data_IF_776927188826
#
_entry.id   IF_776927188826
#
_cell.length_a   1.000
_cell.length_b   1.000
_cell.length_c   1.000
_cell.angle_alpha   90.00
_cell.angle_beta   90.00
_cell.angle_gamma   90.00
#
_symmetry.space_group_name_H-M   'P 1'
#
loop_
_entity.id
_entity.type
_entity.pdbx_description
1 polymer ?
#
# COMPACT_ATOMS: atom_id res chain seq x y z
N UNK A 1 -6.36 -8.56 -5.84
CA UNK A 1 -7.66 -8.25 -5.82
C UNK A 1 -8.54 -9.39 -6.30
N UNK A 2 -9.18 -9.96 -5.76
CA UNK A 2 -10.18 -10.75 -6.75
C UNK A 2 -11.01 -10.60 -7.78
N UNK A 3 -10.83 -10.62 -8.92
CA UNK A 3 -11.90 -9.92 -10.04
C UNK A 3 -13.40 -10.10 -9.47
N UNK A 4 -13.48 -11.46 -8.86
CA UNK A 4 -14.62 -12.24 -8.08
C UNK A 4 -15.90 -11.05 -7.29
N UNK A 5 -15.25 -10.24 -6.59
CA UNK A 5 -15.39 -9.25 -5.30
C UNK A 5 -15.83 -8.17 -6.11
N UNK A 6 -15.36 -7.71 -7.46
CA UNK A 6 -15.62 -6.59 -8.21
C UNK A 6 -16.97 -7.00 -8.67
N UNK A 7 -17.17 -8.34 -9.59
CA UNK A 7 -18.63 -8.51 -10.18
C UNK A 7 -19.48 -8.54 -8.91
N UNK A 8 -19.10 -9.49 -7.49
CA UNK A 8 -20.47 -9.08 -6.59
C UNK A 8 -20.63 -8.16 -6.03
N UNK A 9 -19.81 -6.72 -5.93
CA UNK A 9 -20.43 -5.49 -5.44
C UNK A 9 -21.10 -4.52 -6.98
N UNK A 10 -21.06 -5.26 -7.99
CA UNK A 10 -21.34 -4.76 -9.24
C UNK A 10 -22.47 -5.16 -9.61
N UNK A 11 -23.10 -6.44 -8.45
CA UNK A 11 -24.71 -7.09 -9.08
C UNK A 11 -25.05 -6.15 -7.68
N UNK A 12 -24.72 -6.58 -6.71
CA UNK A 12 -25.55 -5.98 -5.59
C UNK A 12 -25.79 -4.60 -6.02
N UNK A 13 -24.88 -3.90 -5.95
CA UNK A 13 -24.88 -2.48 -6.16
C UNK A 13 -26.12 -2.46 -7.34
N UNK A 14 -25.52 -2.64 -8.42
CA UNK A 14 -26.44 -2.82 -9.99
C UNK A 14 -26.67 -3.99 -10.56
N UNK A 15 -28.08 -4.46 -10.29
CA UNK A 15 -28.25 -5.64 -10.38
C UNK A 15 -29.00 -5.63 -11.99
N UNK A 16 -29.95 -4.56 -12.29
CA UNK A 16 -29.78 -4.46 -14.14
C UNK A 16 -28.69 -4.60 -14.62
N UNK A 17 -27.76 -4.66 -14.42
CA UNK A 17 -26.39 -5.16 -15.44
C UNK A 17 -25.94 -6.72 -15.28
N UNK A 18 -26.58 -7.15 -14.71
CA UNK A 18 -26.91 -8.71 -14.79
C UNK A 18 -27.47 -8.75 -16.11
N UNK A 19 -29.36 -8.46 -15.73
CA UNK A 19 -30.28 -8.88 -16.92
C UNK A 19 -29.67 -8.33 -18.48
N UNK A 20 -29.37 -6.94 -18.09
CA UNK A 20 -28.58 -6.47 -19.89
C UNK A 20 -27.36 -7.07 -20.18
N UNK A 21 -26.85 -7.90 -19.32
CA UNK A 21 -25.73 -9.21 -19.77
C UNK A 21 -26.03 -10.42 -20.52
N UNK A 22 -27.47 -10.84 -19.92
CA UNK A 22 -28.37 -11.98 -20.50
C UNK A 22 -29.47 -11.35 -21.50
N UNK A 23 -29.27 -10.42 -22.02
CA UNK A 23 -30.30 -10.08 -23.16
C UNK A 23 -31.64 -9.60 -22.88
N UNK A 24 -31.78 -9.40 -21.37
CA UNK A 24 -33.23 -9.18 -20.91
C UNK A 24 -33.05 -7.97 -20.80
N UNK A 25 -34.51 -7.27 -20.38
CA UNK A 25 -35.14 -5.72 -20.14
C UNK A 25 -34.09 -5.57 -18.50
N UNK A 26 -33.90 -4.51 -18.41
CA UNK A 26 -32.83 -4.12 -16.80
C UNK A 26 -34.04 -3.92 -16.01
N UNK A 27 -35.16 -3.51 -16.63
CA UNK A 27 -36.20 -2.87 -15.46
C UNK A 27 -36.55 -4.99 -15.18
N UNK A 28 -36.37 -6.12 -15.46
CA UNK A 28 -36.70 -7.36 -15.22
C UNK A 28 -35.78 -7.25 -13.21
N UNK A 29 -34.60 -6.67 -13.46
CA UNK A 29 -34.46 -6.48 -12.11
C UNK A 29 -34.73 -6.75 -10.99
N UNK A 30 -36.47 -5.91 -11.35
CA UNK A 30 -36.68 -5.26 -9.96
C UNK A 30 -37.94 -6.01 -8.87
N UNK A 31 -37.62 -7.23 -10.38
CA UNK A 31 -38.34 -8.33 -9.75
C UNK A 31 -37.75 -9.73 -9.20
N UNK A 32 -36.76 -9.45 -9.09
CA UNK A 32 -35.33 -9.97 -8.32
C UNK A 32 -34.63 -9.62 -6.83
N UNK A 33 -34.74 -10.48 -5.93
CA UNK A 33 -33.09 -9.97 -4.87
C UNK A 33 -32.27 -10.63 -5.35
N UNK A 34 -30.83 -9.82 -5.19
CA UNK A 34 -29.73 -10.53 -5.45
C UNK A 34 -28.67 -10.80 -3.85
N UNK A 35 -28.61 -11.95 -3.75
CA UNK A 35 -28.03 -12.69 -2.19
C UNK A 35 -26.89 -13.44 -2.64
N UNK A 36 -26.43 -13.45 -1.52
CA UNK A 36 -25.90 -15.17 -1.03
C UNK A 36 -26.25 -15.41 -0.12
N UNK A 37 -26.49 -16.99 -0.72
CA UNK A 37 -27.07 -17.70 0.15
C UNK A 37 -25.49 -18.87 0.79
N UNK A 38 -25.57 -19.16 2.21
CA UNK A 38 -24.95 -20.05 2.52
C UNK A 38 -25.26 -21.57 2.80
N UNK A 39 -25.27 -22.29 2.21
CA UNK A 39 -25.84 -23.96 2.60
C UNK A 39 -25.09 -24.38 3.91
N UNK A 40 -25.65 -24.60 4.89
CA UNK A 40 -25.75 -24.96 6.45
C UNK A 40 -24.74 -25.35 6.72
N UNK A 41 -25.09 -26.85 5.78
CA UNK A 41 -24.47 -28.27 5.83
C UNK A 41 -22.74 -28.45 5.35
N UNK A 42 -22.19 -27.84 4.76
CA UNK A 42 -20.68 -27.95 4.46
C UNK A 42 -20.34 -26.95 4.40
N UNK A 43 -20.75 -25.60 4.58
CA UNK A 43 -20.25 -24.57 4.39
C UNK A 43 -20.15 -23.40 2.97
N UNK A 44 -20.50 -24.42 2.04
CA UNK A 44 -20.88 -23.77 0.65
C UNK A 44 -21.76 -22.18 0.89
N UNK A 45 -21.01 -21.66 -0.50
CA UNK A 45 -21.85 -20.24 -0.36
C UNK A 45 -21.85 -20.31 -1.96
N UNK A 46 -23.40 -20.02 -2.59
CA UNK A 46 -23.29 -19.38 -3.53
C UNK A 46 -23.61 -17.75 -4.09
N UNK A 47 -22.16 -17.07 -3.97
CA UNK A 47 -21.99 -16.13 -4.49
C UNK A 47 -22.73 -15.34 -5.07
N UNK A 48 -23.24 -15.54 -6.64
CA UNK A 48 -24.04 -14.73 -6.93
C UNK A 48 -25.40 -15.50 -7.19
N UNK A 49 -26.56 -14.96 -6.11
CA UNK A 49 -27.91 -15.40 -6.34
C UNK A 49 -29.42 -15.05 -6.55
N UNK A 50 -29.56 -14.54 -7.55
CA UNK A 50 -30.91 -13.85 -8.27
C UNK A 50 -32.20 -14.48 -7.99
N UNK A 51 -32.83 -14.30 -6.86
CA UNK A 51 -34.55 -15.23 -6.85
C UNK A 51 -35.19 -14.41 -6.85
N UNK A 52 -36.54 -14.76 -7.40
CA UNK A 52 -37.26 -13.90 -7.43
C UNK A 52 -38.34 -13.48 -6.48
N UNK A 53 -38.82 -12.01 -6.59
CA UNK A 53 -39.78 -11.43 -5.50
C UNK A 53 -41.28 -11.84 -5.45
N UNK A 54 -41.32 -12.02 -6.41
CA UNK A 54 -42.62 -12.77 -7.37
C UNK A 54 -43.36 -14.14 -7.16
N UNK A 55 -44.34 -14.48 -6.79
CA UNK A 55 -44.81 -16.16 -7.06
C UNK A 55 -44.85 -16.26 -8.02
N UNK A 56 -44.89 -15.91 -9.38
CA UNK A 56 -44.67 -16.00 -10.67
C UNK A 56 -43.70 -17.62 -10.42
N UNK A 57 -44.40 -18.67 -10.85
CA UNK A 57 -43.97 -19.96 -11.12
C UNK A 57 -42.91 -20.09 -12.56
N UNK A 58 -43.10 -19.19 -13.14
CA UNK A 58 -42.50 -19.13 -14.65
C UNK A 58 -41.22 -18.32 -14.80
N UNK A 59 -40.71 -17.77 -13.75
CA UNK A 59 -39.59 -17.06 -13.40
C UNK A 59 -38.60 -17.60 -13.15
N UNK A 60 -37.24 -18.00 -13.61
CA UNK A 60 -36.30 -18.60 -12.97
C UNK A 60 -35.57 -18.08 -11.73
N UNK A 61 -34.86 -18.53 -11.01
CA UNK A 61 -33.88 -18.23 -9.96
C UNK A 61 -32.72 -18.51 -11.27
N UNK A 62 -31.52 -17.50 -10.88
CA UNK A 62 -30.23 -17.17 -11.14
C UNK A 62 -29.01 -17.65 -10.67
N UNK A 63 -28.44 -18.84 -10.96
CA UNK A 63 -26.95 -18.92 -10.40
C UNK A 63 -25.97 -18.05 -11.42
N UNK A 64 -25.10 -17.72 -10.68
CA UNK A 64 -24.01 -16.47 -11.50
C UNK A 64 -22.97 -17.00 -10.55
N UNK A 65 -22.05 -17.39 -11.81
CA UNK A 65 -20.88 -17.57 -11.40
C UNK A 65 -19.71 -16.83 -12.31
N UNK A 66 -18.60 -16.43 -12.17
CA UNK A 66 -18.23 -15.30 -12.36
C UNK A 66 -16.34 -16.21 -12.46
N UNK A 67 -15.79 -16.05 -13.71
CA UNK A 67 -14.51 -17.21 -13.59
C UNK A 67 -13.50 -16.94 -14.73
N UNK A 68 -12.52 -15.76 -13.66
CA UNK A 68 -11.02 -14.95 -14.42
C UNK A 68 -10.43 -15.76 -14.83
N UNK A 69 -9.86 -17.23 -13.92
CA UNK A 69 -8.18 -17.78 -13.92
C UNK A 69 -9.70 -19.29 -14.24
N UNK A 70 -7.88 -20.15 -15.16
CA UNK A 70 -8.64 -21.35 -15.14
C UNK A 70 -8.92 -22.05 -14.33
N UNK A 71 -9.81 -22.88 -14.25
CA UNK A 71 -10.42 -23.59 -12.96
C UNK A 71 -11.22 -25.09 -13.55
N UNK A 72 -10.67 -26.18 -13.39
CA UNK A 72 -10.57 -27.29 -14.20
C UNK A 72 -11.81 -28.23 -12.69
N UNK A 73 -12.64 -27.62 -11.84
CA UNK A 73 -12.96 -28.02 -11.15
C UNK A 73 -14.23 -27.20 -10.95
N UNK A 74 -14.14 -26.02 -11.51
CA UNK A 74 -15.65 -25.21 -11.56
C UNK A 74 -16.79 -25.95 -11.37
N UNK A 75 -17.03 -26.54 -12.69
CA UNK A 75 -18.37 -27.26 -13.30
C UNK A 75 -18.92 -28.29 -12.20
N UNK A 76 -17.74 -29.05 -11.83
CA UNK A 76 -18.05 -30.13 -10.64
C UNK A 76 -18.37 -29.48 -9.18
N UNK A 77 -18.25 -28.34 -8.51
CA UNK A 77 -18.14 -27.46 -7.59
C UNK A 77 -19.71 -26.98 -7.97
N UNK A 78 -19.76 -25.80 -9.09
CA UNK A 78 -21.15 -25.31 -9.33
C UNK A 78 -22.25 -26.16 -9.47
N UNK A 79 -22.35 -27.66 -10.09
CA UNK A 79 -23.52 -28.93 -10.47
C UNK A 79 -23.46 -28.98 -8.85
N UNK A 80 -22.44 -29.47 -8.08
CA UNK A 80 -22.91 -29.93 -6.49
C UNK A 80 -23.75 -28.95 -5.89
N UNK A 81 -23.22 -27.18 -5.92
CA UNK A 81 -24.18 -26.66 -5.28
C UNK A 81 -25.29 -26.24 -5.98
N UNK A 82 -25.64 -26.52 -7.02
CA UNK A 82 -26.85 -26.40 -7.61
C UNK A 82 -27.73 -27.39 -6.93
N UNK A 83 -27.44 -28.62 -7.23
CA UNK A 83 -28.12 -29.58 -6.85
C UNK A 83 -28.15 -30.12 -5.21
N UNK A 84 -27.16 -29.38 -4.80
CA UNK A 84 -27.56 -29.47 -2.91
C UNK A 84 -28.53 -28.02 -2.25
N UNK A 85 -28.31 -27.14 -3.41
CA UNK A 85 -29.50 -25.55 -2.79
C UNK A 85 -30.83 -26.16 -3.59
N UNK A 86 -30.83 -27.14 -4.50
CA UNK A 86 -32.61 -27.51 -5.26
C UNK A 86 -32.75 -28.21 -3.90
N UNK A 87 -31.60 -29.68 -3.49
CA UNK A 87 -32.00 -30.30 -2.27
C UNK A 87 -32.82 -29.81 -0.94
N UNK A 88 -32.06 -28.64 -0.44
CA UNK A 88 -32.08 -27.88 0.83
C UNK A 88 -33.20 -26.89 0.48
N UNK A 89 -33.81 -26.65 -0.56
CA UNK A 89 -34.55 -25.51 -0.45
C UNK A 89 -36.02 -25.51 -1.11
N UNK A 90 -35.99 -26.76 -2.59
CA UNK A 90 -36.76 -26.89 -3.27
C UNK A 90 -37.70 -25.87 -3.69
N UNK A 91 -36.49 -24.83 -4.30
CA UNK A 91 -37.48 -23.69 -5.04
C UNK A 91 -38.71 -24.06 -6.17
N UNK A 92 -39.75 -23.18 -5.82
CA UNK A 92 -41.16 -23.41 -6.74
C UNK A 92 -40.50 -22.68 -7.91
N UNK A 93 -38.92 -22.62 -8.45
CA UNK A 93 -39.15 -21.65 -9.80
C UNK A 93 -38.18 -22.61 -10.52
N UNK A 94 -37.97 -22.52 -11.56
CA UNK A 94 -36.94 -23.19 -12.50
C UNK A 94 -35.65 -22.46 -12.21
N UNK A 95 -34.31 -22.80 -12.81
CA UNK A 95 -33.40 -22.53 -12.68
C UNK A 95 -32.62 -22.36 -13.76
N UNK A 96 -31.57 -21.41 -13.62
CA UNK A 96 -30.69 -21.47 -14.70
C UNK A 96 -29.32 -20.95 -14.07
N UNK A 97 -28.28 -21.08 -15.23
CA UNK A 97 -26.92 -20.77 -14.35
C UNK A 97 -26.01 -20.15 -15.37
N UNK A 98 -25.24 -19.08 -15.02
CA UNK A 98 -25.14 -18.09 -16.07
C UNK A 98 -23.31 -18.41 -15.55
N UNK A 99 -22.56 -18.25 -16.02
CA UNK A 99 -21.13 -18.21 -15.80
C UNK A 99 -20.08 -17.54 -17.04
N UNK A 100 -19.76 -16.29 -16.27
CA UNK A 100 -19.18 -15.16 -16.88
C UNK A 100 -17.68 -15.70 -16.91
N UNK A 101 -17.31 -15.12 -18.17
CA UNK A 101 -15.50 -15.35 -18.41
C UNK A 101 -15.23 -14.20 -19.15
N UNK A 102 -14.24 -13.79 -18.90
CA UNK A 102 -13.76 -12.56 -19.98
C UNK A 102 -13.19 -12.69 -21.35
N UNK A 103 -13.01 -14.08 -21.74
CA UNK A 103 -13.01 -15.19 -22.81
C UNK A 103 -13.03 -16.85 -23.13
N UNK A 104 -13.14 -17.15 -24.03
CA UNK A 104 -13.40 -18.67 -24.08
C UNK A 104 -11.86 -19.37 -23.92
N UNK A 105 -10.94 -18.60 -23.49
CA UNK A 105 -9.60 -19.43 -23.50
C UNK A 105 -9.05 -20.05 -22.12
N UNK A 106 -10.01 -19.09 -20.75
CA UNK A 106 -10.15 -19.16 -19.53
C UNK A 106 -11.12 -20.47 -19.09
N UNK A 107 -12.41 -20.86 -19.89
CA UNK A 107 -12.96 -21.61 -19.63
C UNK A 107 -12.46 -23.20 -19.70
N UNK A 108 -12.41 -24.34 -18.81
CA UNK A 108 -11.99 -25.77 -18.45
C UNK A 108 -13.79 -26.48 -18.80
N UNK A 109 -13.42 -26.67 -20.24
CA UNK A 109 -14.90 -27.31 -20.58
C UNK A 109 -14.78 -28.66 -19.92
N UNK A 110 -15.00 -29.53 -19.47
CA UNK A 110 -15.66 -31.17 -18.75
C UNK A 110 -17.03 -31.58 -19.67
N UNK A 111 -16.68 -31.74 -20.47
CA UNK A 111 -17.62 -32.22 -21.65
C UNK A 111 -17.69 -33.79 -21.85
N UNK A 112 -16.98 -34.61 -20.85
CA UNK A 112 -17.22 -35.91 -20.77
C UNK A 112 -18.39 -35.84 -19.79
N UNK A 113 -18.13 -35.14 -18.23
CA UNK A 113 -18.89 -35.28 -17.25
C UNK A 113 -19.92 -34.60 -17.49
N UNK A 114 -20.07 -33.47 -18.15
CA UNK A 114 -21.48 -32.26 -18.29
C UNK A 114 -21.16 -31.77 -19.52
N UNK A 115 -21.41 -32.30 -20.62
CA UNK A 115 -21.57 -32.24 -22.22
C UNK A 115 -23.30 -31.81 -22.33
N UNK A 116 -23.71 -33.15 -21.57
CA UNK A 116 -25.16 -32.73 -21.94
C UNK A 116 -25.60 -31.63 -20.80
N UNK A 117 -24.93 -31.27 -19.63
CA UNK A 117 -25.44 -30.07 -18.46
C UNK A 117 -25.48 -28.78 -19.37
N UNK A 118 -24.09 -28.94 -20.08
CA UNK A 118 -23.46 -27.53 -20.89
C UNK A 118 -24.34 -27.48 -22.46
N UNK A 119 -24.64 -28.16 -22.49
CA UNK A 119 -25.66 -27.89 -23.58
C UNK A 119 -27.40 -27.37 -23.03
N UNK A 120 -27.91 -27.56 -22.16
CA UNK A 120 -29.37 -27.42 -21.55
C UNK A 120 -29.36 -25.81 -22.04
N UNK A 121 -30.54 -25.32 -22.74
CA UNK A 121 -30.86 -23.96 -22.40
C UNK A 121 -30.88 -23.39 -20.85
N UNK A 122 -30.68 -23.64 -19.88
CA UNK A 122 -30.58 -23.24 -18.71
C UNK A 122 -29.23 -23.36 -18.05
N UNK A 123 -28.28 -23.33 -18.86
CA UNK A 123 -26.29 -23.60 -18.99
C UNK A 123 -26.14 -21.85 -19.52
N UNK A 124 -26.33 -20.73 -19.23
CA UNK A 124 -25.68 -20.04 -20.22
C UNK A 124 -23.95 -19.44 -19.61
N UNK A 125 -23.71 -19.11 -20.89
CA UNK A 125 -21.88 -19.05 -20.90
C UNK A 125 -21.48 -17.92 -21.68
N UNK A 126 -20.92 -16.85 -20.72
CA UNK A 126 -20.86 -14.93 -21.17
C UNK A 126 -19.48 -15.31 -21.62
N UNK A 127 -19.31 -14.67 -22.56
CA UNK A 127 -17.63 -14.41 -22.84
C UNK A 127 -17.26 -12.61 -23.22
N UNK A 128 -16.80 -12.31 -22.12
CA UNK A 128 -16.92 -10.67 -22.43
C UNK A 128 -16.22 -10.09 -23.60
N UNK A 129 -15.57 -10.75 -23.77
CA UNK A 129 -15.00 -10.46 -25.28
C UNK A 129 -15.60 -10.64 -26.18
N UNK A 130 -16.64 -11.33 -26.95
CA UNK A 130 -17.50 -11.83 -27.62
C UNK A 130 -18.93 -10.91 -27.13
N UNK A 131 -19.06 -10.32 -26.72
CA UNK A 131 -20.17 -8.99 -26.30
C UNK A 131 -20.82 -8.40 -27.88
N UNK A 132 -21.62 -8.50 -28.10
CA UNK A 132 -21.61 -8.32 -29.37
C UNK A 132 -22.26 -6.59 -29.43
N UNK A 133 -22.27 -5.94 -30.82
CA UNK A 133 -22.54 -4.42 -31.04
C UNK A 133 -23.76 -3.83 -30.16
N UNK A 134 -24.67 -4.23 -30.33
CA UNK A 134 -25.76 -4.32 -29.64
C UNK A 134 -25.56 -3.64 -28.09
N UNK A 135 -24.61 -4.52 -27.36
CA UNK A 135 -24.58 -4.55 -26.25
C UNK A 135 -23.46 -3.79 -25.27
N UNK A 136 -22.72 -3.03 -26.69
CA UNK A 136 -21.63 -1.75 -26.59
C UNK A 136 -22.90 -0.55 -26.36
N UNK A 137 -24.01 0.18 -26.56
CA UNK A 137 -24.89 1.08 -26.03
C UNK A 137 -24.99 1.10 -25.00
N UNK A 138 -24.96 -0.47 -23.85
CA UNK A 138 -25.45 -0.44 -22.76
C UNK A 138 -24.37 0.06 -22.16
N UNK A 139 -24.45 0.83 -21.17
CA UNK A 139 -23.62 1.56 -19.89
C UNK A 139 -23.35 0.05 -19.26
N UNK A 140 -24.29 -0.27 -18.41
CA UNK A 140 -24.14 -1.27 -17.52
C UNK A 140 -23.35 -2.40 -18.23
N UNK A 141 -23.53 -2.94 -19.45
CA UNK A 141 -22.28 -4.06 -20.10
C UNK A 141 -21.01 -3.26 -20.57
N UNK A 142 -20.99 -1.89 -20.90
CA UNK A 142 -19.53 -0.84 -20.92
C UNK A 142 -19.05 -1.19 -19.34
N UNK A 143 -19.25 -1.11 -18.55
CA UNK A 143 -18.76 -1.29 -16.78
C UNK A 143 -18.37 -2.40 -17.08
N UNK A 144 -19.08 -3.34 -17.26
CA UNK A 144 -18.43 -4.94 -17.24
C UNK A 144 -17.14 -5.31 -18.13
N UNK A 145 -17.19 -5.03 -19.54
CA UNK A 145 -16.20 -4.94 -20.42
C UNK A 145 -15.04 -4.01 -20.01
N UNK A 146 -15.25 -2.90 -19.40
CA UNK A 146 -13.78 -1.92 -18.22
C UNK A 146 -12.81 -3.02 -18.01
N UNK A 147 -13.47 -4.00 -17.28
CA UNK A 147 -13.20 -4.96 -15.94
C UNK A 147 -11.79 -6.09 -17.38
N UNK A 148 -12.36 -6.45 -18.29
CA UNK A 148 -11.25 -7.10 -19.28
C UNK A 148 -10.95 -5.79 -19.96
N UNK A 149 -10.79 -4.99 -20.43
CA UNK A 149 -10.18 -4.42 -21.46
C UNK A 149 -8.59 -3.90 -21.19
N UNK A 150 -7.86 -3.45 -22.34
CA UNK A 150 -6.66 -2.74 -21.44
C UNK A 150 -6.39 -2.15 -20.69
N UNK A 151 -5.22 -2.05 -19.95
CA UNK A 151 -4.52 -1.10 -19.35
C UNK A 151 -4.39 0.26 -20.34
N UNK A 152 -4.13 0.26 -21.51
CA UNK A 152 -3.75 1.56 -22.63
C UNK A 152 -5.04 2.06 -23.01
N UNK A 153 -6.33 1.56 -23.26
CA UNK A 153 -7.84 1.61 -23.52
C UNK A 153 -8.67 1.96 -22.42
N UNK A 154 -8.48 1.08 -21.02
CA UNK A 154 -9.41 1.20 -20.21
C UNK A 154 -9.85 2.75 -19.73
N UNK A 155 -8.57 3.43 -19.59
CA UNK A 155 -8.97 5.22 -19.28
C UNK A 155 -9.93 6.06 -20.27
N UNK A 156 -9.71 5.52 -21.47
CA UNK A 156 -10.77 5.97 -22.68
C UNK A 156 -12.16 5.26 -22.08
N UNK A 157 -12.37 4.31 -22.18
CA UNK A 157 -13.51 3.65 -21.94
C UNK A 157 -14.07 4.10 -20.85
N UNK A 158 -12.96 4.14 -19.45
CA UNK A 158 -14.11 4.87 -18.43
C UNK A 158 -14.49 5.99 -18.39
N UNK A 159 -13.48 6.92 -18.89
CA UNK A 159 -14.17 8.29 -19.80
C UNK A 159 -15.39 8.13 -19.91
N UNK A 160 -15.47 7.76 -21.19
CA UNK A 160 -16.63 7.85 -21.94
C UNK A 160 -17.98 7.38 -20.86
N UNK A 161 -17.87 6.02 -20.18
CA UNK A 161 -18.75 5.21 -19.50
C UNK A 161 -19.10 6.65 -17.90
N UNK A 162 -18.39 6.77 -17.64
CA UNK A 162 -18.68 8.20 -16.85
C UNK A 162 -19.56 9.35 -17.09
N UNK A 163 -19.33 10.07 -18.24
CA UNK A 163 -20.10 10.86 -19.48
C UNK A 163 -21.28 10.27 -19.60
N UNK A 164 -21.34 9.03 -20.11
CA UNK A 164 -22.56 8.53 -20.08
C UNK A 164 -23.78 8.35 -19.03
N UNK A 165 -22.64 8.00 -17.16
CA UNK A 165 -23.51 8.03 -16.52
C UNK A 165 -24.13 9.29 -16.18
N UNK A 166 -23.48 10.08 -16.38
CA UNK A 166 -23.72 11.93 -16.08
C UNK A 166 -24.96 11.94 -16.04
N UNK A 167 -24.80 11.74 -17.92
CA UNK A 167 -26.20 11.98 -19.35
C UNK A 167 -27.26 11.11 -18.79
N UNK A 168 -27.19 9.85 -18.62
CA UNK A 168 -28.39 9.14 -18.88
C UNK A 168 -29.32 8.67 -17.04
N UNK A 169 -28.35 8.76 -16.45
CA UNK A 169 -28.79 8.54 -14.76
C UNK A 169 -28.88 9.66 -14.35
N UNK A 170 -30.58 10.09 -14.00
CA UNK A 170 -30.95 11.20 -13.44
C UNK A 170 -31.17 10.87 -11.40
N UNK A 171 -30.68 9.83 -11.12
CA UNK A 171 -30.66 9.74 -9.93
C UNK A 171 -29.07 10.02 -9.31
N UNK A 172 -29.33 11.16 -8.51
CA UNK A 172 -27.71 11.44 -7.89
C UNK A 172 -27.12 10.03 -7.40
N UNK A 173 -27.47 9.60 -6.35
CA UNK A 173 -27.30 8.26 -5.87
C UNK A 173 -26.46 7.51 -6.23
N UNK A 174 -27.60 6.57 -7.52
CA UNK A 174 -26.91 5.76 -8.42
C UNK A 174 -25.95 5.96 -9.17
N UNK A 175 -26.44 7.63 -9.80
CA UNK A 175 -25.03 8.10 -10.34
C UNK A 175 -23.54 8.47 -9.79
N UNK A 176 -23.65 8.17 -8.55
CA UNK A 176 -22.20 8.50 -7.88
C UNK A 176 -22.02 7.43 -7.50
N UNK A 177 -22.69 6.33 -7.04
CA UNK A 177 -22.36 4.80 -6.78
C UNK A 177 -21.69 4.31 -8.28
N UNK A 178 -22.10 4.35 -9.08
CA UNK A 178 -21.48 3.85 -10.46
C UNK A 178 -20.58 4.65 -11.36
N UNK A 179 -20.61 5.99 -10.91
CA UNK A 179 -19.18 6.61 -11.39
C UNK A 179 -17.56 5.66 -9.77
N UNK A 180 -18.08 5.79 -9.22
CA UNK A 180 -17.32 4.78 -8.06
C UNK A 180 -16.72 3.57 -8.45
N UNK A 181 -17.73 2.58 -8.77
CA UNK A 181 -17.52 1.38 -9.44
C UNK A 181 -16.84 1.53 -10.57
N UNK A 182 -17.04 2.53 -11.64
CA UNK A 182 -16.06 2.47 -12.63
C UNK A 182 -14.65 3.00 -12.43
N UNK A 183 -14.24 4.17 -11.33
CA UNK A 183 -13.14 4.90 -10.38
C UNK A 183 -12.46 3.68 -9.82
N UNK A 184 -13.17 2.70 -9.12
CA UNK A 184 -12.61 1.76 -8.14
C UNK A 184 -12.46 0.42 -9.29
N UNK A 185 -12.87 0.35 -10.48
CA UNK A 185 -12.11 -0.45 -11.35
C UNK A 185 -11.00 -0.40 -11.93
N UNK A 186 -11.08 1.17 -12.38
CA UNK A 186 -9.58 1.78 -12.84
C UNK A 186 -8.55 1.78 -12.09
N UNK A 187 -8.46 1.75 -10.90
CA UNK A 187 -7.62 1.81 -9.65
C UNK A 187 -7.17 0.71 -9.58
N UNK A 188 -7.50 -0.43 -9.60
CA UNK A 188 -7.31 -1.89 -9.29
C UNK A 188 -6.80 -2.29 -10.75
N UNK A 189 -7.33 -1.79 -11.69
CA UNK A 189 -6.54 -1.95 -13.33
C UNK A 189 -5.50 -1.40 -13.54
N UNK A 190 -5.13 0.06 -12.63
CA UNK A 190 -4.09 0.66 -13.20
C UNK A 190 -2.66 0.83 -12.12
N UNK A 191 -2.56 -0.61 -11.55
CA UNK A 191 -1.87 -0.53 -10.03
C UNK A 191 -0.51 0.38 -10.26
N UNK A 192 -0.10 0.12 -11.30
CA UNK A 192 1.62 0.50 -11.72
C UNK A 192 1.74 2.68 -11.41
N UNK A 193 0.13 3.31 -11.64
CA UNK A 193 0.01 4.59 -11.97
C UNK A 193 0.13 5.06 -10.50
N UNK A 194 0.46 6.22 -10.33
CA UNK A 194 0.30 6.93 -9.03
C UNK A 194 -1.22 7.42 -9.22
N UNK A 195 -1.37 7.70 -8.00
CA UNK A 195 -2.38 8.33 -7.29
C UNK A 195 -2.90 9.72 -8.32
N UNK A 196 -2.01 10.56 -8.58
CA UNK A 196 -1.59 11.59 -9.19
C UNK A 196 -2.30 11.92 -10.45
N UNK A 197 -1.24 10.33 -11.23
CA UNK A 197 -1.73 10.25 -12.78
C UNK A 197 -2.45 9.66 -12.99
N UNK A 198 -3.40 9.27 -12.16
CA UNK A 198 -4.91 8.88 -12.47
C UNK A 198 -5.90 9.84 -12.39
N UNK A 199 -5.70 10.98 -11.53
CA UNK A 199 -6.45 11.77 -11.00
C UNK A 199 -6.09 12.98 -12.21
N UNK A 200 -5.57 12.79 -12.57
CA UNK A 200 -5.18 13.84 -14.09
C UNK A 200 -5.89 13.20 -15.08
N UNK A 201 -5.86 11.81 -15.69
CA UNK A 201 -6.13 11.42 -16.66
C UNK A 201 -7.45 12.01 -16.45
N UNK A 202 -8.32 11.63 -15.87
CA UNK A 202 -10.36 11.91 -15.82
C UNK A 202 -10.49 13.40 -15.30
N UNK A 203 -9.80 13.76 -14.98
CA UNK A 203 -9.82 15.45 -14.20
C UNK A 203 -10.53 15.30 -12.74
N UNK A 204 -10.58 13.31 -12.15
CA UNK A 204 -11.64 13.67 -10.90
C UNK A 204 -11.20 14.00 -9.76
N UNK A 205 -11.50 15.06 -9.73
CA UNK A 205 -11.48 15.40 -8.10
C UNK A 205 -12.51 14.75 -7.19
N UNK A 206 -13.35 13.82 -7.90
CA UNK A 206 -14.58 13.04 -7.39
C UNK A 206 -14.31 11.70 -7.17
N UNK A 207 -12.61 11.30 -7.02
CA UNK A 207 -11.79 10.07 -7.21
C UNK A 207 -11.54 9.99 -5.14
N UNK A 208 -11.13 11.28 -4.89
CA UNK A 208 -11.28 11.70 -3.62
C UNK A 208 -12.13 10.74 -2.71
N UNK A 209 -13.20 10.47 -3.05
CA UNK A 209 -14.49 10.13 -2.33
C UNK A 209 -14.91 8.72 -2.46
N UNK A 210 -14.23 7.96 -3.12
CA UNK A 210 -14.02 6.53 -3.31
C UNK A 210 -13.75 5.82 -1.75
N UNK A 211 -14.44 4.69 -1.58
CA UNK A 211 -13.68 4.31 0.01
C UNK A 211 -12.37 3.78 -0.37
N UNK A 212 -11.74 3.04 -1.52
CA UNK A 212 -10.22 2.59 -1.83
C UNK A 212 -9.49 4.30 -1.12
N UNK A 213 -9.79 5.25 -1.82
CA UNK A 213 -9.44 6.24 -1.50
C UNK A 213 -9.09 7.07 0.03
N UNK A 214 -10.13 6.51 0.60
CA UNK A 214 -10.61 7.21 1.98
C UNK A 214 -9.27 5.83 3.09
N UNK A 215 -10.03 5.11 2.61
CA UNK A 215 -8.95 3.99 3.68
C UNK A 215 -7.14 4.65 3.49
N UNK A 216 -7.11 4.40 2.25
CA UNK A 216 -5.70 4.75 1.94
C UNK A 216 -4.69 5.46 2.21
N UNK A 217 -5.84 6.36 2.62
CA UNK A 217 -5.11 7.75 3.13
C UNK A 217 -5.27 8.25 3.77
N UNK A 218 -6.09 7.52 5.08
CA UNK A 218 -5.81 7.01 6.26
C UNK A 218 -5.07 5.99 6.95
N UNK A 219 -4.67 4.91 6.31
CA UNK A 219 -3.74 4.45 6.41
C UNK A 219 -2.17 5.28 6.78
N UNK A 220 -2.08 5.62 5.42
CA UNK A 220 -1.05 6.47 5.09
C UNK A 220 -0.42 7.06 6.31
N UNK A 221 -1.57 7.93 6.66
CA UNK A 221 -1.63 8.66 7.69
C UNK A 221 -1.61 8.13 8.94
N UNK A 222 -1.83 7.48 9.66
CA UNK A 222 -1.70 6.41 10.59
C UNK A 222 -0.07 5.74 11.05
N UNK A 223 0.65 5.50 9.36
CA UNK A 223 2.28 5.37 9.11
C UNK A 223 3.17 6.28 9.35
N UNK A 224 2.58 7.47 8.54
CA UNK A 224 3.51 8.50 8.74
C UNK A 224 3.34 9.43 10.45
N UNK A 225 2.26 8.86 11.33
CA UNK A 225 2.42 9.40 12.17
C UNK A 225 3.01 8.17 13.10
N UNK A 226 3.62 7.08 12.94
CA UNK A 226 4.22 6.47 13.93
C UNK A 226 5.36 6.07 13.27
N UNK A 227 5.99 6.36 11.91
CA UNK A 227 7.36 7.00 11.69
C UNK A 227 8.01 8.17 12.13
N UNK A 228 7.03 9.44 11.48
CA UNK A 228 7.47 10.54 12.72
C UNK A 228 7.33 10.68 14.34
N UNK A 229 7.06 9.48 14.50
CA UNK A 229 7.19 9.81 16.07
C UNK A 229 8.12 8.58 16.19
N UNK A 230 8.70 7.67 15.72
CA UNK A 230 9.46 6.99 15.64
C UNK A 230 11.30 7.93 15.14
N UNK A 231 11.20 8.30 14.08
CA UNK A 231 11.78 9.25 13.75
C UNK A 231 12.32 10.54 15.06
N UNK A 232 11.33 11.09 15.49
CA UNK A 232 11.42 11.90 16.32
C UNK A 232 11.79 11.74 18.09
N UNK A 233 11.96 10.22 18.32
CA UNK A 233 12.62 9.62 19.10
C UNK A 233 14.30 9.39 18.95
N UNK A 234 14.24 9.16 18.00
CA UNK A 234 15.72 8.89 17.69
C UNK A 234 16.45 9.91 16.95
N UNK A 235 15.94 11.04 16.87
CA UNK A 235 16.70 12.19 16.70
C UNK A 235 16.81 12.81 18.19
N UNK A 236 16.38 12.36 19.16
CA UNK A 236 16.42 13.40 20.59
C UNK A 236 17.47 12.70 21.25
N UNK A 237 17.68 11.60 20.85
CA UNK A 237 19.19 10.25 21.42
C UNK A 237 20.03 11.41 21.48
N UNK A 238 20.83 11.57 20.43
CA UNK A 238 22.08 12.27 20.49
C UNK A 238 22.37 13.23 21.96
N UNK A 239 21.14 14.19 21.85
CA UNK A 239 20.84 15.62 22.86
C UNK A 239 20.70 14.87 24.40
N UNK A 240 20.24 13.65 24.48
CA UNK A 240 19.90 12.84 26.21
C UNK A 240 21.74 12.42 26.02
N UNK A 241 22.24 11.83 25.65
CA UNK A 241 23.82 11.19 25.59
C UNK A 241 24.42 12.53 25.97
N UNK A 242 24.48 14.00 25.16
CA UNK A 242 25.01 14.80 25.68
C UNK A 242 24.73 14.92 27.03
N UNK A 243 24.35 14.97 27.43
CA UNK A 243 23.02 15.25 28.85
C UNK A 243 23.57 14.47 30.04
N UNK A 244 24.50 13.04 29.25
CA UNK A 244 25.29 11.93 30.14
C UNK A 244 23.85 10.63 30.52
N UNK A 245 23.06 10.62 29.96
CA UNK A 245 22.00 9.73 30.25
C UNK A 245 22.28 8.36 29.97
N UNK A 246 22.65 7.28 30.35
CA UNK A 246 23.30 5.81 29.78
C UNK A 246 21.97 5.61 28.92
N UNK A 247 22.62 4.76 28.16
CA UNK A 247 21.95 4.38 27.06
C UNK A 247 20.35 3.01 27.26
N UNK A 248 20.41 2.32 28.28
CA UNK A 248 19.06 1.78 29.08
C UNK A 248 18.27 3.08 29.58
N UNK A 249 18.68 4.09 30.24
CA UNK A 249 17.32 5.03 30.22
C UNK A 249 16.76 5.48 29.54
N UNK A 250 17.95 5.88 28.13
CA UNK A 250 17.32 6.05 27.08
C UNK A 250 16.44 5.77 26.36
N UNK A 251 17.12 4.44 26.29
CA UNK A 251 15.78 2.86 26.08
C UNK A 251 14.02 2.97 26.37
N UNK A 252 14.77 3.14 28.02
CA UNK A 252 13.53 2.84 28.67
C UNK A 252 12.64 4.38 28.71
N UNK A 253 13.06 5.32 28.82
CA UNK A 253 12.99 6.92 28.44
C UNK A 253 12.26 6.97 26.85
N UNK A 254 12.37 6.74 26.46
CA UNK A 254 12.26 6.98 24.45
C UNK A 254 10.88 5.34 24.62
N UNK A 255 10.84 4.12 24.98
CA UNK A 255 10.25 3.27 24.79
C UNK A 255 11.03 2.83 22.98
N UNK A 256 12.14 2.99 23.29
CA UNK A 256 12.67 2.03 22.31
C UNK A 256 13.63 0.55 22.92
N UNK A 257 13.60 -0.08 21.61
CA UNK A 257 14.60 -0.99 21.81
C UNK A 257 16.36 -1.01 22.13
N UNK A 258 16.69 -1.43 23.22
CA UNK A 258 18.11 -1.00 23.37
C UNK A 258 18.99 -0.93 22.02
N UNK A 259 19.28 -1.96 21.27
CA UNK A 259 19.71 -1.84 19.96
C UNK A 259 20.34 -1.08 18.91
N UNK A 260 18.39 -0.51 18.99
CA UNK A 260 18.55 1.26 18.58
C UNK A 260 18.98 2.29 19.08
N UNK A 261 18.87 1.94 19.87
CA UNK A 261 19.62 3.11 21.24
C UNK A 261 21.01 3.00 21.04
N UNK A 262 21.69 1.87 21.27
CA UNK A 262 22.89 1.24 20.69
C UNK A 262 23.55 2.00 19.83
N UNK A 263 22.44 1.52 18.60
CA UNK A 263 23.04 1.90 17.06
C UNK A 263 23.16 3.46 16.77
N UNK A 264 22.24 4.03 17.14
CA UNK A 264 22.20 5.56 17.24
C UNK A 264 23.20 6.55 18.54
N UNK A 265 23.59 5.70 19.21
CA UNK A 265 24.54 5.99 20.44
C UNK A 265 26.51 5.89 19.40
N UNK A 266 26.39 4.80 18.95
CA UNK A 266 27.67 4.75 17.90
C UNK A 266 27.56 5.99 17.01
N UNK A 267 26.52 6.03 16.24
CA UNK A 267 26.39 7.11 15.24
C UNK A 267 27.07 8.21 15.81
N UNK A 268 26.51 8.51 16.86
CA UNK A 268 26.02 9.73 17.32
C UNK A 268 28.03 10.23 17.82
N UNK A 269 28.55 9.41 18.28
CA UNK A 269 29.85 9.03 18.80
C UNK A 269 31.12 9.19 18.15
N UNK A 270 30.45 8.58 16.76
CA UNK A 270 31.64 8.67 15.52
C UNK A 270 31.53 10.14 15.17
N UNK A 271 30.57 10.53 14.85
CA UNK A 271 30.35 11.78 14.35
C UNK A 271 30.74 12.93 14.91
N UNK A 272 30.79 12.86 16.32
CA UNK A 272 31.32 13.73 17.13
C UNK A 272 32.80 14.09 17.19
N UNK A 273 33.20 12.21 16.73
CA UNK A 273 34.57 12.43 16.85
C UNK A 273 35.15 12.99 15.19
N UNK A 274 34.35 12.65 14.15
CA UNK A 274 34.44 13.33 12.83
C UNK A 274 34.54 14.85 12.71
N UNK A 275 33.19 15.42 13.47
CA UNK A 275 33.60 16.68 13.54
C UNK A 275 34.56 17.77 14.66
N UNK A 276 35.22 16.52 15.71
CA UNK A 276 36.40 17.12 16.38
C UNK A 276 37.86 16.90 15.37
N UNK A 277 37.75 15.97 14.42
CA UNK A 277 39.00 16.01 14.40
C UNK A 277 38.81 17.19 12.65
N UNK A 278 37.34 17.21 11.83
CA UNK A 278 37.66 18.31 11.04
C UNK A 278 37.72 19.92 11.54
N UNK A 279 37.40 20.17 12.98
CA UNK A 279 37.65 21.01 13.60
C UNK A 279 39.36 21.30 14.15
N UNK A 280 39.43 21.00 14.51
CA UNK A 280 41.18 20.48 14.80
C UNK A 280 41.95 20.71 13.60
N UNK A 281 41.46 19.97 12.14
CA UNK A 281 42.19 20.51 10.71
C UNK A 281 41.75 21.48 10.18
N UNK A 282 40.66 22.09 10.24
CA UNK A 282 39.86 23.07 9.52
C UNK A 282 40.61 24.45 10.58
N UNK A 283 40.31 24.35 11.82
CA UNK A 283 40.25 25.55 12.64
C UNK A 283 40.82 25.47 14.43
N UNK A 284 42.04 24.98 13.80
CA UNK A 284 43.36 24.43 14.61
C UNK A 284 43.65 25.61 15.78
N UNK A 285 43.56 27.03 15.15
CA UNK A 285 43.51 28.28 15.72
C UNK A 285 42.92 28.34 16.95
N UNK A 286 41.89 27.60 17.01
CA UNK A 286 40.82 27.82 18.02
C UNK A 286 41.90 26.95 19.19
N UNK A 287 42.51 26.43 19.18
CA UNK A 287 43.06 25.41 20.26
C UNK A 287 44.49 26.34 20.75
N UNK A 288 44.26 26.44 22.01
CA UNK A 288 45.98 27.17 22.28
C UNK A 288 47.17 25.41 22.27
N UNK A 289 48.61 25.90 22.37
CA UNK A 289 49.13 24.72 22.37
C UNK A 289 49.24 24.13 23.81
N UNK A 290 48.29 24.98 24.71
CA UNK A 290 48.16 23.92 26.25
C UNK A 290 46.79 23.22 25.69
N UNK A 291 45.87 23.78 25.03
CA UNK A 291 44.65 22.76 24.74
C UNK A 291 45.77 21.34 24.20
N UNK A 292 46.13 21.69 23.33
CA UNK A 292 46.55 20.12 22.65
C UNK A 292 47.51 20.00 23.29
N UNK A 293 48.74 20.04 24.01
CA UNK A 293 48.68 19.30 24.97
C UNK A 293 47.85 18.41 26.28
N UNK A 294 46.69 18.82 27.02
CA UNK A 294 45.69 18.83 28.01
C UNK A 294 45.06 17.86 27.16
N UNK A 295 44.88 17.50 26.09
CA UNK A 295 44.12 16.70 25.13
C UNK A 295 45.17 15.40 24.87
N UNK A 296 46.18 15.22 24.25
CA UNK A 296 47.38 14.29 24.30
C UNK A 296 47.20 13.65 25.82
N UNK A 297 47.65 14.61 26.54
CA UNK A 297 47.56 13.76 27.77
C UNK A 297 45.96 12.91 28.28
N UNK A 298 44.88 13.42 28.03
CA UNK A 298 43.64 12.50 28.62
C UNK A 298 43.16 11.96 27.43
N UNK A 299 43.71 11.72 26.31
CA UNK A 299 43.27 10.77 25.21
C UNK A 299 44.30 9.36 25.24
N UNK A 300 45.42 9.98 25.55
CA UNK A 300 46.87 8.95 25.64
C UNK A 300 46.63 7.93 26.63
N UNK A 301 46.13 7.60 27.92
CA UNK A 301 45.53 6.71 28.93
C UNK A 301 44.22 5.88 28.10
N UNK A 302 43.13 5.90 27.31
CA UNK A 302 42.06 5.38 27.03
C UNK A 302 42.25 4.54 26.00
N UNK A 303 41.46 3.64 26.14
CA UNK A 303 41.47 2.47 25.09
C UNK A 303 40.55 3.06 23.65
N UNK A 304 41.39 2.15 22.77
CA UNK A 304 40.83 2.66 21.45
C UNK A 304 39.37 2.18 20.96
N UNK A 305 38.33 2.65 22.26
CA UNK A 305 36.49 3.09 22.35
C UNK A 305 36.27 3.88 21.51
N UNK A 306 35.30 4.51 20.40
CA UNK A 306 35.08 5.40 20.25
C UNK A 306 34.47 6.22 20.92
N UNK A 307 33.25 5.53 21.37
CA UNK A 307 33.03 6.24 22.76
C UNK A 307 33.55 6.68 23.98
N UNK A 308 34.62 6.31 24.68
CA UNK A 308 35.22 6.62 25.62
C UNK A 308 35.92 7.91 24.84
N UNK A 309 36.92 7.50 23.69
CA UNK A 309 37.32 8.96 23.25
C UNK A 309 36.25 10.11 22.88
N UNK A 310 34.99 9.98 22.60
CA UNK A 310 33.77 11.19 21.98
C UNK A 310 33.73 11.61 23.74
N UNK A 311 33.18 10.44 24.49
CA UNK A 311 32.67 11.29 25.76
C UNK A 311 33.72 12.15 26.41
N UNK A 312 35.37 11.77 26.27
CA UNK A 312 36.37 12.56 27.01
C UNK A 312 36.06 13.99 26.29
N UNK A 313 36.01 13.80 24.86
CA UNK A 313 36.07 15.18 24.17
C UNK A 313 34.81 16.12 24.53
N UNK A 314 33.68 15.64 24.82
CA UNK A 314 32.92 15.91 24.94
C UNK A 314 32.70 16.88 26.34
N UNK A 315 33.09 16.27 27.39
CA UNK A 315 33.39 16.29 28.56
C UNK A 315 34.59 17.39 28.59
N UNK A 316 35.42 17.32 27.73
CA UNK A 316 36.86 18.32 27.95
C UNK A 316 36.05 19.98 27.25
N UNK A 317 35.24 19.81 26.26
CA UNK A 317 34.59 20.68 25.47
C UNK A 317 33.90 21.58 26.39
N UNK A 318 33.01 21.12 27.21
CA UNK A 318 32.26 21.46 28.60
C UNK A 318 32.45 22.30 29.63
N UNK A 319 34.17 22.57 29.70
CA UNK A 319 34.77 23.21 30.66
C UNK A 319 34.11 24.57 30.22
N UNK A 320 34.20 25.51 30.66
CA UNK A 320 34.24 27.05 30.49
C UNK A 320 34.89 27.77 29.84
N UNK A 321 36.39 26.98 29.87
CA UNK A 321 37.30 27.49 29.28
C UNK A 321 37.54 27.16 27.68
N UNK A 322 36.60 26.49 27.35
CA UNK A 322 36.51 25.85 26.17
C UNK A 322 35.80 25.96 25.37
N UNK A 323 34.71 27.07 25.59
CA UNK A 323 33.05 27.52 25.47
C UNK A 323 33.18 27.37 23.88
N UNK A 324 34.38 27.88 23.04
CA UNK A 324 34.43 28.63 21.58
C UNK A 324 34.65 27.44 20.51
N UNK A 325 35.47 26.68 21.81
CA UNK A 325 35.80 25.01 20.94
C UNK A 325 34.26 24.07 20.72
N UNK A 326 33.81 23.99 21.83
CA UNK A 326 32.30 23.55 22.34
C UNK A 326 31.58 24.29 20.98
N UNK A 327 31.21 25.60 20.75
CA UNK A 327 30.12 26.06 19.99
C UNK A 327 30.72 25.72 18.26
N UNK A 328 31.77 25.69 18.10
CA UNK A 328 32.76 25.31 16.86
C UNK A 328 32.47 23.98 16.32
N UNK A 329 32.64 23.09 17.59
CA UNK A 329 32.19 21.14 17.42
C UNK A 329 30.77 21.02 17.18
N UNK A 330 29.44 22.01 18.06
CA UNK A 330 28.41 21.99 17.59
C UNK A 330 28.09 22.49 16.43
N UNK A 331 28.42 23.39 15.37
CA UNK A 331 28.10 23.89 14.19
C UNK A 331 28.99 22.67 13.28
N UNK A 332 29.98 22.32 13.01
CA UNK A 332 30.54 21.36 12.55
C UNK A 332 29.82 19.87 12.37
N UNK A 333 29.39 19.54 13.73
CA UNK A 333 28.59 18.27 13.64
C UNK A 333 26.96 18.63 12.96
N UNK A 334 26.80 19.78 13.38
CA UNK A 334 25.25 19.60 12.55
C UNK A 334 25.42 20.19 11.02
N UNK A 335 26.41 20.33 10.37
CA UNK A 335 26.91 20.45 8.91
C UNK A 335 27.05 18.79 8.64
N UNK A 336 27.68 18.30 9.41
CA UNK A 336 27.83 16.79 9.27
C UNK A 336 27.08 15.76 8.95
N UNK A 337 25.92 16.12 9.74
CA UNK A 337 24.62 15.76 10.34
C UNK A 337 23.42 16.14 8.61
N UNK A 338 24.18 17.24 8.33
CA UNK A 338 23.20 17.42 7.08
C UNK A 338 23.66 17.58 5.91
N UNK A 339 24.64 17.01 5.14
CA UNK A 339 25.45 16.63 4.10
C UNK A 339 25.51 15.25 4.18
N UNK A 340 25.35 14.16 5.07
CA UNK A 340 24.79 12.71 5.34
C UNK A 340 23.69 12.04 4.74
N UNK A 341 23.39 12.41 4.08
CA UNK A 341 22.05 11.90 2.82
C UNK A 341 22.23 10.46 2.00
N UNK A 342 23.04 10.21 1.75
CA UNK A 342 24.12 9.08 1.17
C UNK A 342 24.86 8.05 2.28
N UNK A 343 24.03 6.86 2.12
CA UNK A 343 24.85 5.87 3.02
C UNK A 343 25.67 5.02 2.08
N UNK A 344 27.04 5.89 1.97
CA UNK A 344 28.06 5.12 1.35
C UNK A 344 29.62 5.98 1.20
N UNK A 345 30.27 6.06 1.89
CA UNK A 345 31.08 7.20 1.47
C UNK A 345 32.01 6.89 2.53
N UNK A 346 33.20 6.01 2.32
CA UNK A 346 34.61 5.79 3.10
C UNK A 346 34.83 6.70 4.16
N UNK A 347 33.86 6.32 5.14
CA UNK A 347 34.42 7.12 6.57
C UNK A 347 35.62 5.97 7.08
N UNK A 348 37.22 6.41 6.78
CA UNK A 348 38.32 6.05 7.52
C UNK A 348 38.12 5.47 8.68
N UNK A 349 38.12 4.17 9.24
CA UNK A 349 37.74 4.22 10.48
C UNK A 349 38.68 4.79 11.30
N UNK A 350 37.67 6.05 12.39
CA UNK A 350 38.32 6.50 13.54
C UNK A 350 38.81 6.33 14.06
N UNK A 351 39.77 6.13 14.69
CA UNK A 351 40.55 5.84 15.76
C UNK A 351 41.64 6.47 16.71
N UNK A 352 42.22 5.96 17.66
CA UNK A 352 42.52 6.99 18.91
C UNK A 352 44.32 7.65 18.08
N UNK A 353 44.66 6.42 17.01
CA UNK A 353 45.66 7.09 16.33
C UNK A 353 45.32 8.27 15.89
N UNK A 354 44.62 7.97 14.48
CA UNK A 354 44.20 9.14 13.76
C UNK A 354 43.85 10.92 14.41
N UNK A 355 43.52 10.49 15.96
CA UNK A 355 42.96 11.40 16.73
C UNK A 355 44.41 12.10 17.44
N UNK A 356 44.88 11.07 17.24
CA UNK A 356 46.45 11.73 18.46
C UNK A 356 47.60 12.31 17.22
N UNK A 357 47.20 11.60 15.85
CA UNK A 357 47.93 12.46 14.74
C UNK A 357 47.59 13.55 14.23
N UNK A 358 46.26 14.28 14.59
CA UNK A 358 45.72 15.37 14.18
C UNK A 358 45.63 16.22 15.74
N UNK A 359 46.05 15.86 16.80
CA UNK A 359 46.21 16.82 17.97
C UNK A 359 48.00 17.33 17.53
N UNK A 360 48.42 16.20 16.98
CA UNK A 360 50.16 16.74 16.93
C UNK A 360 50.80 17.59 16.80
N UNK A 361 51.83 18.11 17.04
CA UNK A 361 52.38 19.67 16.56
C UNK A 361 52.32 19.73 14.97
N UNK A 362 52.23 20.92 14.47
CA UNK A 362 52.40 20.55 12.87
C UNK A 362 53.34 21.55 12.96
N UNK A 363 54.62 21.17 11.50
CA UNK A 363 55.52 22.36 11.57
C UNK A 363 55.08 23.70 10.84
N UNK A 364 54.07 24.06 10.93
CA UNK A 364 53.78 25.43 10.98
C UNK A 364 53.29 26.23 12.26
N UNK A 365 53.22 25.47 13.13
CA UNK A 365 52.64 26.04 14.25
C UNK A 365 53.73 26.47 15.21
N UNK A 366 55.18 26.37 14.88
CA UNK A 366 56.37 27.07 15.20
C UNK A 366 56.55 28.73 15.60
N UNK A 367 56.04 29.39 15.28
CA UNK A 367 56.04 30.86 14.47
C UNK A 367 55.24 31.92 15.34
#
# INVERSE_FOLDING_TARGET
MKTDSIFYNLFRTFPTIFFELIERPPTEANAYEFTSREIKQLSFRLDGLFLPTSNDSEKPFYIVEVQFQPDENLYYRLFAELFLFLRQYKPPYPWQVVVIYPSRTIERQQTFQFGELLNLNRVRRIYLDELGEASETSLGVGVVKLVIESEETAPQLAKRLIEQARQQLKDEQIRHDLINLIETIIVYKLQKKSRQEIEAMFSLSELKQTKVYQEAKEEGKQEGKQEGKQEGKLEVIPRLLELGLEKQAIAEALDLPLEVVESAAQLFHQQNLTAFIELLTNQRLLFSNQDLADLVELITPLLDQIEDLSNMIIQWCKQDEHSAQLKALKQVRQSLSNSMIEPELGINRINKQILLETIAPREVDQV
#
